data_IF_220153199015
#
_entry.id   IF_220153199015
#
_cell.length_a   1.000
_cell.length_b   1.000
_cell.length_c   1.000
_cell.angle_alpha   90.00
_cell.angle_beta   90.00
_cell.angle_gamma   90.00
#
_symmetry.space_group_name_H-M   'P 1'
#
loop_
_entity.id
_entity.type
_entity.pdbx_description
1 polymer ?
#
# COMPACT_ATOMS: atom_id res chain seq x y z
N UNK A 1 1.91 -18.03 4.30
CA UNK A 1 3.40 -17.47 5.22
C UNK A 1 3.79 -16.31 4.20
N UNK A 2 3.66 -15.16 4.44
CA UNK A 2 4.61 -14.32 3.53
C UNK A 2 5.26 -14.15 3.21
N UNK A 3 5.77 -14.00 1.70
CA UNK A 3 7.11 -13.75 1.03
C UNK A 3 7.57 -12.60 0.47
N UNK A 4 6.32 -11.69 0.03
CA UNK A 4 6.86 -10.10 -0.45
C UNK A 4 5.74 -9.21 -0.18
N UNK A 5 6.41 -8.01 0.26
CA UNK A 5 5.67 -6.89 0.82
C UNK A 5 5.85 -6.02 -0.22
N UNK A 6 4.70 -5.01 -0.37
CA UNK A 6 5.21 -3.89 -1.12
C UNK A 6 5.06 -2.69 0.64
N UNK A 7 6.06 -1.99 0.52
CA UNK A 7 5.67 -0.63 1.47
C UNK A 7 6.13 0.30 0.65
N UNK A 8 5.06 1.53 0.85
CA UNK A 8 4.75 2.97 0.26
C UNK A 8 3.91 3.47 1.14
N UNK A 9 5.06 4.71 2.02
CA UNK A 9 4.75 5.51 2.89
C UNK A 9 4.71 6.99 2.98
N UNK A 10 4.27 7.47 3.35
CA UNK A 10 4.01 9.36 3.49
C UNK A 10 4.38 9.13 5.01
N UNK A 11 3.98 9.04 5.90
CA UNK A 11 4.05 8.90 7.65
C UNK A 11 5.31 7.69 7.88
N UNK A 12 6.63 7.89 7.97
CA UNK A 12 7.74 6.34 8.22
C UNK A 12 7.32 6.36 9.86
N UNK A 13 6.57 6.43 10.80
CA UNK A 13 6.49 6.23 12.19
C UNK A 13 6.39 4.61 12.20
N UNK A 14 7.40 4.40 13.20
CA UNK A 14 7.47 3.05 13.34
C UNK A 14 8.40 1.94 12.30
N UNK A 15 8.35 2.52 11.09
CA UNK A 15 8.81 1.59 9.73
C UNK A 15 10.38 0.63 10.26
N UNK A 16 11.19 1.29 11.08
CA UNK A 16 12.03 0.35 11.21
C UNK A 16 12.25 -0.56 11.79
N UNK A 17 11.53 -1.05 13.06
CA UNK A 17 11.43 -2.01 13.74
C UNK A 17 10.34 -2.77 13.08
N UNK A 18 9.71 -2.18 12.37
CA UNK A 18 8.67 -3.17 11.30
C UNK A 18 9.21 -4.14 10.38
N UNK A 19 10.07 -2.97 9.60
CA UNK A 19 11.00 -3.59 8.23
C UNK A 19 12.18 -4.68 8.83
N UNK A 20 12.13 -4.26 9.89
CA UNK A 20 13.17 -5.65 10.33
C UNK A 20 13.25 -6.74 10.52
N UNK A 21 11.58 -6.73 11.50
CA UNK A 21 10.86 -8.02 11.35
C UNK A 21 10.38 -8.83 10.23
N UNK A 22 10.20 -7.91 8.97
CA UNK A 22 9.70 -8.88 7.74
C UNK A 22 10.61 -8.88 7.47
N UNK A 23 12.03 -8.16 7.24
CA UNK A 23 13.71 -8.82 7.18
C UNK A 23 14.07 -9.92 7.47
N UNK A 24 14.10 -10.22 8.93
CA UNK A 24 13.47 -12.07 9.92
C UNK A 24 13.08 -12.74 9.49
N UNK A 25 11.81 -12.63 9.14
CA UNK A 25 11.01 -13.53 8.71
C UNK A 25 11.37 -13.95 7.09
N UNK A 26 12.47 -13.22 6.30
CA UNK A 26 12.80 -13.51 5.09
C UNK A 26 12.12 -12.97 3.70
N UNK A 27 11.43 -11.63 4.00
CA UNK A 27 10.42 -11.24 3.29
C UNK A 27 11.01 -10.33 2.47
N UNK A 28 11.00 -10.40 1.09
CA UNK A 28 11.16 -9.61 -0.06
C UNK A 28 10.53 -7.89 0.13
N UNK A 29 10.85 -7.16 0.28
CA UNK A 29 10.56 -5.73 0.03
C UNK A 29 10.70 -4.65 -1.26
N UNK A 30 9.20 -4.56 -1.76
CA UNK A 30 9.64 -3.74 -2.98
C UNK A 30 9.31 -2.42 -2.47
N UNK A 31 9.81 -1.25 -2.67
CA UNK A 31 9.35 0.16 -2.08
C UNK A 31 9.67 1.18 -3.64
N UNK A 32 9.05 2.30 -3.55
CA UNK A 32 9.50 3.31 -4.13
C UNK A 32 9.79 5.06 -3.63
N UNK A 33 10.77 5.59 -4.54
CA UNK A 33 10.66 7.04 -3.98
C UNK A 33 11.51 6.84 -2.65
N UNK A 34 10.94 8.14 -1.78
CA UNK A 34 11.10 8.43 -0.45
C UNK A 34 11.01 7.29 0.57
N UNK A 35 9.84 6.52 0.09
CA UNK A 35 9.91 5.26 1.27
C UNK A 35 11.19 3.97 1.09
N UNK A 36 11.85 3.95 -0.50
CA UNK A 36 12.41 3.76 -0.76
C UNK A 36 13.66 3.64 -0.23
N UNK A 37 14.07 5.22 -0.57
CA UNK A 37 15.45 5.89 0.20
C UNK A 37 15.12 5.38 2.07
N UNK A 38 14.49 5.60 2.77
CA UNK A 38 14.58 6.04 4.12
C UNK A 38 15.11 4.22 4.31
N UNK A 39 14.14 3.12 3.91
CA UNK A 39 14.30 1.43 4.18
C UNK A 39 16.41 1.27 3.96
N UNK A 40 16.58 1.66 3.02
CA UNK A 40 18.24 1.52 2.49
C UNK A 40 18.93 2.32 3.40
N UNK A 41 18.83 3.37 3.77
CA UNK A 41 19.64 4.13 4.59
C UNK A 41 19.66 2.93 6.01
N UNK A 42 18.41 2.42 6.87
CA UNK A 42 18.20 1.73 7.62
C UNK A 42 18.51 0.13 7.19
N UNK A 43 19.98 -0.10 6.66
CA UNK A 43 20.22 -1.42 5.53
C UNK A 43 19.59 -2.46 4.94
N UNK A 44 18.55 -1.79 5.21
CA UNK A 44 17.42 -2.48 4.30
C UNK A 44 17.57 -3.09 2.64
N UNK A 45 17.49 -4.30 2.38
CA UNK A 45 17.68 -4.76 0.78
C UNK A 45 16.06 -4.04 0.49
N UNK A 46 16.12 -3.71 -0.96
CA UNK A 46 14.67 -2.37 -1.45
C UNK A 46 14.70 -3.19 -2.69
N UNK A 47 13.82 -3.99 -3.66
CA UNK A 47 13.44 -3.87 -4.71
C UNK A 47 12.96 -2.90 -5.33
N UNK A 48 12.89 -1.93 -6.53
CA UNK A 48 12.27 -1.05 -6.84
C UNK A 48 11.20 -1.32 -7.30
N UNK A 49 9.77 -0.93 -7.19
CA UNK A 49 8.59 -0.91 -8.02
C UNK A 49 8.93 -0.86 -9.74
N UNK A 50 9.67 0.05 -10.07
CA UNK A 50 9.67 0.08 -11.49
C UNK A 50 11.23 -1.09 -12.54
N UNK A 51 11.89 -1.22 -11.52
CA UNK A 51 12.82 -2.28 -11.69
C UNK A 51 12.15 -3.59 -11.79
N UNK A 52 10.72 -3.85 -10.76
CA UNK A 52 10.15 -4.98 -11.20
C UNK A 52 8.87 -5.00 -12.10
N UNK A 53 8.64 -3.59 -12.36
CA UNK A 53 7.70 -3.37 -13.46
C UNK A 53 8.39 -3.60 -14.52
N UNK A 54 9.75 -2.83 -14.52
CA UNK A 54 9.81 -2.68 -15.96
C UNK A 54 9.69 -1.16 -16.67
N UNK A 55 8.49 -0.95 -15.91
CA UNK A 55 8.16 0.71 -16.15
C UNK A 55 8.68 2.02 -15.59
N UNK A 56 9.18 2.66 -16.38
CA UNK A 56 9.45 3.99 -15.75
C UNK A 56 8.57 4.60 -14.78
N UNK A 57 9.19 5.51 -14.09
CA UNK A 57 8.17 6.52 -13.15
C UNK A 57 7.85 7.85 -14.37
N UNK A 58 6.52 8.26 -15.09
CA UNK A 58 5.72 9.42 -15.77
C UNK A 58 4.96 10.17 -14.63
N UNK A 59 4.47 11.36 -15.23
CA UNK A 59 3.86 12.47 -14.78
C UNK A 59 4.12 12.70 -13.35
N UNK A 60 5.33 12.77 -12.79
CA UNK A 60 5.83 12.90 -11.61
C UNK A 60 5.08 12.52 -10.45
N UNK A 61 5.17 10.76 -10.99
CA UNK A 61 5.20 9.70 -10.08
C UNK A 61 3.49 9.15 -9.86
N UNK A 62 2.33 9.95 -10.52
CA UNK A 62 1.19 9.92 -10.65
C UNK A 62 0.33 8.12 -10.75
N UNK A 63 1.41 7.80 -11.83
CA UNK A 63 1.32 6.30 -12.29
C UNK A 63 2.02 5.33 -11.87
N UNK A 64 3.08 5.22 -11.05
CA UNK A 64 4.14 4.28 -10.73
C UNK A 64 3.73 3.05 -10.42
N UNK A 65 2.43 2.84 -9.69
CA UNK A 65 2.15 1.86 -8.84
C UNK A 65 0.59 0.79 -9.48
N UNK A 66 0.50 2.16 -10.62
CA UNK A 66 -0.63 1.34 -11.64
C UNK A 66 -0.70 0.41 -12.43
N UNK A 67 -0.02 -0.66 -12.16
CA UNK A 67 0.69 -1.90 -12.89
C UNK A 67 0.37 -3.05 -12.92
N UNK A 68 -0.39 -4.00 -14.01
CA UNK A 68 -1.01 -5.27 -13.67
C UNK A 68 0.11 -5.96 -13.54
N UNK A 69 1.47 -6.26 -13.33
CA UNK A 69 2.35 -6.61 -12.45
C UNK A 69 2.15 -6.84 -10.75
N UNK A 70 1.99 -5.46 -10.46
CA UNK A 70 1.26 -5.01 -8.84
C UNK A 70 -0.06 -5.59 -8.88
N UNK A 71 -0.77 -5.34 -9.31
CA UNK A 71 -2.25 -5.55 -9.41
C UNK A 71 -3.01 -7.07 -9.75
N UNK A 72 -2.11 -7.41 -10.73
CA UNK A 72 -2.28 -9.20 -10.06
C UNK A 72 -1.54 -10.02 -9.40
N UNK A 73 -0.70 -9.42 -8.97
CA UNK A 73 0.23 -10.22 -7.37
C UNK A 73 -0.77 -9.72 -6.52
N UNK A 74 -1.63 -8.94 -6.20
CA UNK A 74 -2.01 -8.61 -5.58
C UNK A 74 -3.64 -9.00 -5.07
N UNK A 75 -4.45 -9.52 -6.62
CA UNK A 75 -5.59 -9.70 -6.30
C UNK A 75 -5.27 -11.45 -7.41
N UNK A 76 -4.49 -11.79 -7.46
CA UNK A 76 -4.55 -13.43 -8.04
C UNK A 76 -5.27 -14.27 -6.65
N UNK A 77 -6.35 -14.80 -7.13
CA UNK A 77 -6.74 -15.92 -5.67
C UNK A 77 -5.87 -16.97 -5.86
N UNK A 78 -5.11 -17.28 -4.88
CA UNK A 78 -4.03 -18.12 -4.59
C UNK A 78 -4.57 -19.71 -4.86
N UNK A 79 -5.62 -20.01 -4.26
CA UNK A 79 -6.39 -21.32 -4.41
C UNK A 79 -7.02 -21.14 -5.59
N UNK A 80 -6.61 -20.50 -6.87
CA UNK A 80 -7.44 -20.81 -8.10
C UNK A 80 -6.11 -21.14 -8.98
N UNK A 81 -5.42 -22.49 -9.33
CA UNK A 81 -4.68 -22.76 -10.49
C UNK A 81 -4.62 -21.90 -11.55
N UNK A 82 -6.20 -21.39 -12.61
CA UNK A 82 -5.90 -20.40 -13.44
C UNK A 82 -5.44 -19.39 -13.21
N UNK A 83 -5.55 -18.50 -12.40
CA UNK A 83 -4.63 -17.25 -11.77
C UNK A 83 -3.63 -17.81 -11.75
N UNK A 84 -2.82 -18.33 -10.69
CA UNK A 84 -1.37 -18.80 -10.55
C UNK A 84 -0.95 -19.45 -12.28
N UNK A 85 -1.28 -20.05 -12.83
CA UNK A 85 -0.75 -20.38 -14.15
C UNK A 85 -0.51 -18.58 -14.67
N UNK A 86 -1.74 -18.17 -15.44
CA UNK A 86 -1.30 -16.92 -15.37
C UNK A 86 -0.26 -15.99 -14.65
N UNK A 87 -0.28 -15.82 -13.69
CA UNK A 87 0.90 -15.35 -13.13
C UNK A 87 2.06 -15.80 -13.66
N UNK A 88 2.62 -17.39 -13.36
CA UNK A 88 3.90 -17.74 -14.19
C UNK A 88 4.04 -17.15 -15.35
N UNK A 89 2.84 -17.56 -16.53
CA UNK A 89 3.17 -17.20 -17.57
C UNK A 89 3.89 -15.48 -18.00
N UNK A 90 2.68 -14.70 -17.21
CA UNK A 90 3.32 -13.21 -17.16
C UNK A 90 4.55 -13.06 -16.35
N UNK A 91 5.32 -13.73 -16.02
CA UNK A 91 6.09 -13.59 -14.78
C UNK A 91 5.96 -12.38 -13.78
N UNK A 92 4.71 -12.65 -13.66
CA UNK A 92 3.74 -11.82 -12.17
C UNK A 92 4.19 -12.98 -10.66
N UNK A 93 4.98 -11.99 -9.78
CA UNK A 93 4.58 -12.62 -9.09
C UNK A 93 3.70 -12.41 -7.61
N UNK A 94 3.26 -13.07 -6.43
CA UNK A 94 2.74 -12.75 -6.05
C UNK A 94 2.72 -11.65 -4.99
N UNK A 95 2.25 -10.66 -4.20
CA UNK A 95 2.24 -10.24 -3.16
C UNK A 95 1.70 -9.81 -2.05
N UNK A 96 1.97 -10.59 -1.01
CA UNK A 96 1.74 -11.05 0.09
C UNK A 96 1.44 -10.36 1.37
N UNK A 97 2.22 -8.90 1.06
CA UNK A 97 1.83 -7.79 2.34
C UNK A 97 1.71 -6.59 1.32
N UNK A 98 1.16 -5.62 1.95
CA UNK A 98 0.72 -4.28 1.69
C UNK A 98 0.84 -3.18 2.54
N UNK A 99 1.79 -2.63 2.72
CA UNK A 99 1.93 -1.29 4.10
C UNK A 99 1.98 -0.36 3.12
N UNK A 100 0.91 0.56 3.11
CA UNK A 100 0.77 1.81 2.87
C UNK A 100 -0.21 3.10 3.66
N UNK A 101 0.46 4.18 4.06
CA UNK A 101 -0.33 5.11 4.29
C UNK A 101 -0.62 6.13 3.74
N UNK A 102 -1.88 6.86 3.62
CA UNK A 102 -2.33 8.35 2.62
C UNK A 102 -1.88 9.23 3.26
N UNK A 103 -1.24 10.17 2.81
CA UNK A 103 -0.96 11.60 3.41
C UNK A 103 -2.61 11.73 3.50
N UNK A 104 -2.50 12.48 4.54
CA UNK A 104 -4.00 13.34 5.08
C UNK A 104 -4.50 14.05 4.12
N UNK A 105 -5.30 14.54 3.45
CA UNK A 105 -6.28 14.85 2.05
C UNK A 105 -6.21 16.04 2.71
N UNK A 106 -6.86 15.72 3.51
CA UNK A 106 -7.76 16.60 4.88
C UNK A 106 -6.91 17.55 5.62
N UNK A 107 -5.57 17.37 5.73
CA UNK A 107 -4.88 17.65 6.49
C UNK A 107 -3.80 19.27 5.24
N UNK A 108 -3.88 18.51 4.22
CA UNK A 108 -3.74 19.26 2.68
C UNK A 108 -4.76 20.29 2.64
N UNK A 109 -5.65 20.24 2.52
CA UNK A 109 -7.03 21.24 2.50
C UNK A 109 -7.42 21.99 3.83
N UNK A 110 -6.89 21.44 5.20
CA UNK A 110 -6.93 22.39 6.24
C UNK A 110 -5.47 23.65 6.26
N UNK A 111 -4.74 23.63 5.39
CA UNK A 111 -3.73 24.57 5.21
C UNK A 111 -4.21 26.26 4.97
N UNK A 112 -4.18 27.43 5.14
CA UNK A 112 -4.07 28.04 4.80
C UNK A 112 -4.60 28.91 3.92
N UNK A 113 -3.94 28.92 3.24
CA UNK A 113 -4.06 29.33 1.55
C UNK A 113 -3.69 28.01 0.29
N UNK A 114 -4.00 26.47 0.77
CA UNK A 114 -3.83 25.63 0.02
C UNK A 114 -4.89 26.01 -1.57
N UNK A 115 -4.01 26.27 -2.96
CA UNK A 115 -4.67 26.97 -3.68
C UNK A 115 -5.69 25.06 -4.41
N UNK A 116 -6.31 25.43 -5.09
CA UNK A 116 -7.48 24.70 -5.71
C UNK A 116 -6.30 23.67 -6.95
N UNK A 117 -5.51 24.02 -7.56
CA UNK A 117 -4.47 23.16 -7.96
C UNK A 117 -3.69 22.09 -6.95
N UNK A 118 -2.98 22.78 -5.91
CA UNK A 118 -2.18 22.25 -4.72
C UNK A 118 -3.33 20.74 -4.24
N UNK A 119 -4.48 21.14 -3.71
CA UNK A 119 -5.23 20.82 -3.35
C UNK A 119 -5.65 19.33 -4.46
N UNK A 120 -5.55 19.85 -5.62
CA UNK A 120 -5.82 18.66 -6.74
C UNK A 120 -4.64 17.50 -6.91
N UNK A 121 -3.41 18.09 -6.82
CA UNK A 121 -1.87 17.48 -6.87
C UNK A 121 -2.03 16.65 -5.85
N UNK A 122 -2.38 16.93 -4.66
CA UNK A 122 -2.34 15.93 -3.45
C UNK A 122 -3.61 14.79 -3.70
N UNK A 123 -4.19 14.31 -4.36
CA UNK A 123 -5.12 13.58 -4.80
C UNK A 123 -4.27 12.26 -4.85
N UNK A 124 -4.19 11.12 -4.00
CA UNK A 124 -3.38 9.95 -4.06
C UNK A 124 -4.55 9.21 -4.82
N UNK A 125 -3.97 8.59 -6.13
CA UNK A 125 -4.65 7.72 -6.96
C UNK A 125 -4.06 5.92 -6.61
N UNK A 126 -2.64 5.95 -6.53
CA UNK A 126 -2.17 4.91 -6.45
C UNK A 126 -2.11 4.15 -5.31
N UNK A 127 -2.43 5.23 -4.14
CA UNK A 127 -2.48 4.26 -2.93
C UNK A 127 -3.76 3.52 -2.45
N UNK A 128 -4.85 4.54 -2.53
CA UNK A 128 -6.02 3.90 -2.73
C UNK A 128 -6.23 2.60 -2.99
N UNK A 129 -5.63 2.45 -4.40
CA UNK A 129 -5.69 1.83 -5.36
C UNK A 129 -5.40 -0.01 -5.01
N UNK A 130 -4.00 0.09 -4.63
CA UNK A 130 -3.65 -0.81 -3.87
C UNK A 130 -3.86 -1.42 -2.72
N UNK A 131 -4.45 -0.18 -1.79
CA UNK A 131 -4.94 -0.80 -0.29
C UNK A 131 -6.54 -1.21 -0.78
N UNK A 132 -7.49 -1.43 -1.90
CA UNK A 132 -8.79 -1.30 -1.76
C UNK A 132 -7.78 -2.69 -2.77
N UNK A 133 -7.34 -2.87 -3.74
CA UNK A 133 -6.99 -3.91 -4.47
C UNK A 133 -6.27 -4.85 -3.17
N UNK A 134 -5.42 -5.12 -1.96
CA UNK A 134 -5.20 -6.25 -0.90
C UNK A 134 -6.33 -6.01 0.07
N UNK A 135 -7.21 -5.43 0.14
CA UNK A 135 -8.43 -5.34 1.46
C UNK A 135 -9.50 -6.25 0.40
N UNK A 136 -9.31 -6.28 -0.67
CA UNK A 136 -10.33 -6.62 -1.15
C UNK A 136 -10.10 -8.39 -1.11
N UNK A 137 -8.68 -8.46 -1.27
CA UNK A 137 -8.02 -9.63 -1.49
C UNK A 137 -7.57 -10.60 -0.33
N UNK A 138 -8.07 -10.33 0.77
CA UNK A 138 -7.92 -10.50 2.25
C UNK A 138 -7.47 -11.62 2.99
N UNK A 139 -8.16 -12.78 2.18
CA UNK A 139 -8.23 -14.21 1.85
C UNK A 139 -6.14 -14.26 2.47
N UNK A 140 -5.67 -13.56 0.98
CA UNK A 140 -4.37 -13.82 0.20
C UNK A 140 -3.51 -12.95 1.14
N UNK A 141 -3.57 -11.55 1.23
CA UNK A 141 -2.99 -10.60 1.28
C UNK A 141 -3.17 -9.77 2.65
N UNK A 142 -2.29 -9.74 3.09
CA UNK A 142 -2.18 -8.63 4.53
C UNK A 142 -2.30 -7.40 3.97
N UNK A 143 -3.19 -6.01 4.27
CA UNK A 143 -3.36 -5.04 4.23
C UNK A 143 -2.84 -4.26 5.21
N UNK A 144 -2.06 -3.26 5.69
CA UNK A 144 -1.58 -2.45 6.43
C UNK A 144 -1.42 -0.47 6.06
N UNK A 145 -2.71 -0.01 6.97
CA UNK A 145 -2.76 0.84 6.67
C UNK A 145 -2.16 2.13 7.19
N UNK A 146 -2.15 2.01 9.01
CA UNK A 146 -1.70 2.47 10.20
C UNK A 146 -0.72 2.17 10.58
N UNK A 147 0.80 2.44 11.63
CA UNK A 147 2.00 2.07 11.81
C UNK A 147 1.46 1.69 13.08
N UNK A 148 0.38 2.10 14.05
CA UNK A 148 -0.31 1.34 15.16
C UNK A 148 -0.81 -0.04 15.02
N UNK A 149 -0.85 -0.94 13.62
CA UNK A 149 -1.12 -1.66 13.47
C UNK A 149 -0.20 -2.60 13.46
N UNK A 150 1.51 -2.04 13.02
CA UNK A 150 2.57 -3.01 13.27
C UNK A 150 2.70 -4.12 14.34
N UNK A 151 2.61 -3.61 15.59
CA UNK A 151 3.20 -4.56 16.25
C UNK A 151 2.12 -5.77 16.31
N UNK A 152 0.58 -5.73 16.43
CA UNK A 152 -0.58 -6.13 16.35
C UNK A 152 0.17 -7.39 15.35
N UNK A 153 0.29 -7.00 13.54
CA UNK A 153 0.41 -7.57 12.68
C UNK A 153 1.59 -8.74 13.11
N UNK A 154 2.90 -8.22 13.62
CA UNK A 154 4.60 -8.94 13.60
C UNK A 154 4.61 -9.77 15.21
N UNK A 155 3.46 -9.37 15.95
CA UNK A 155 3.15 -10.49 17.28
C UNK A 155 2.21 -11.85 16.19
N UNK A 156 1.42 -11.50 15.58
CA UNK A 156 0.50 -12.79 14.59
C UNK A 156 1.55 -13.43 13.89
N UNK A 157 2.35 -12.57 13.21
CA UNK A 157 3.61 -13.18 12.21
C UNK A 157 4.03 -14.56 12.85
N UNK A 158 4.62 -13.81 14.37
CA UNK A 158 5.68 -14.59 15.33
C UNK A 158 4.71 -15.99 16.02
N UNK A 159 3.32 -15.71 15.66
CA UNK A 159 2.37 -16.82 16.71
C UNK A 159 2.53 -17.88 15.49
N UNK A 160 2.17 -17.60 14.12
CA UNK A 160 1.78 -17.99 13.12
C UNK A 160 2.79 -18.20 11.81
N UNK A 161 4.25 -18.50 12.44
CA UNK A 161 4.81 -19.33 11.43
C UNK A 161 5.20 -18.48 10.31
N UNK A 162 5.26 -16.82 10.59
CA UNK A 162 5.10 -15.79 9.17
C UNK A 162 4.08 -15.96 8.28
N UNK A 163 2.97 -15.77 9.05
CA UNK A 163 1.92 -15.50 8.35
C UNK A 163 0.91 -14.87 8.99
N UNK A 164 -0.31 -14.52 9.20
CA UNK A 164 -1.42 -13.19 9.68
C UNK A 164 -2.99 -14.04 9.77
N UNK A 165 -3.50 -14.28 11.12
CA UNK A 165 -4.56 -14.76 11.57
C UNK A 165 -5.58 -14.21 10.50
N UNK A 166 -6.19 -14.87 10.12
CA UNK A 166 -7.49 -14.74 9.21
C UNK A 166 -8.44 -13.30 9.87
N UNK A 167 -8.82 -13.58 11.61
CA UNK A 167 -9.61 -12.44 12.17
C UNK A 167 -9.12 -11.21 11.80
N UNK A 168 -7.35 -10.94 11.88
CA UNK A 168 -6.89 -10.01 11.79
C UNK A 168 -6.55 -9.64 10.36
N UNK A 169 -6.84 -10.07 8.91
CA UNK A 169 -6.67 -9.49 7.65
C UNK A 169 -7.99 -9.09 7.73
N UNK A 170 -9.08 -9.51 8.21
CA UNK A 170 -10.50 -8.96 7.74
C UNK A 170 -10.95 -7.74 8.66
N UNK A 171 -10.20 -7.66 10.18
CA UNK A 171 -9.98 -6.35 10.89
C UNK A 171 -9.82 -5.17 9.81
N UNK A 172 -8.32 -5.51 9.68
CA UNK A 172 -7.44 -4.99 8.56
C UNK A 172 -7.65 -4.44 7.52
N UNK A 173 -8.57 -5.46 6.29
CA UNK A 173 -9.13 -4.80 5.08
C UNK A 173 -10.21 -3.81 5.77
N UNK A 174 -11.10 -3.99 6.98
CA UNK A 174 -12.26 -3.40 7.43
C UNK A 174 -11.94 -1.76 7.54
N UNK A 175 -10.64 -1.73 8.43
CA UNK A 175 -10.47 -0.26 8.30
C UNK A 175 -9.75 0.19 6.99
N UNK A 176 -9.70 -0.63 6.11
CA UNK A 176 -8.92 0.21 4.76
C UNK A 176 -9.76 0.84 3.91
N UNK A 177 -11.11 0.00 4.09
CA UNK A 177 -12.39 0.30 3.52
C UNK A 177 -12.64 1.21 3.81
N UNK A 178 -13.21 1.14 5.23
CA UNK A 178 -13.15 2.43 6.17
C UNK A 178 -12.88 4.14 5.71
N UNK A 179 -11.22 3.95 5.81
CA UNK A 179 -10.40 4.66 5.73
C UNK A 179 -10.34 5.32 4.46
N UNK A 180 -10.41 4.31 3.45
CA UNK A 180 -10.68 4.85 1.70
C UNK A 180 -12.13 5.75 1.62
N UNK A 181 -13.07 5.34 2.31
CA UNK A 181 -14.20 5.56 2.13
C UNK A 181 -14.23 7.57 2.82
N UNK A 182 -13.37 7.45 3.59
CA UNK A 182 -13.46 8.88 4.63
C UNK A 182 -12.68 9.70 3.36
N UNK A 183 -11.27 9.40 3.14
CA UNK A 183 -10.55 9.95 2.38
C UNK A 183 -11.45 10.39 0.93
N UNK A 184 -12.44 9.61 0.02
CA UNK A 184 -12.91 9.97 -0.40
C UNK A 184 -14.30 11.19 -0.34
N UNK A 185 -14.58 10.86 0.83
CA UNK A 185 -15.80 11.78 1.17
C UNK A 185 -15.07 13.43 1.45
N UNK A 186 -13.33 13.40 1.99
CA UNK A 186 -12.86 14.61 1.87
C UNK A 186 -12.83 15.28 0.41
N UNK A 187 -12.94 14.61 -0.27
CA UNK A 187 -12.48 14.76 -1.57
C UNK A 187 -13.32 15.35 -2.16
N UNK A 188 -14.63 14.81 -1.95
CA UNK A 188 -15.97 15.24 -2.57
C UNK A 188 -16.24 16.72 -2.04
N UNK A 189 -16.38 16.81 -0.55
CA UNK A 189 -17.00 17.48 0.18
C UNK A 189 -16.25 18.77 -0.28
N UNK A 190 -14.44 18.84 -0.61
CA UNK A 190 -13.73 19.82 -1.10
C UNK A 190 -13.89 20.31 -2.37
N UNK A 191 -14.36 19.52 -3.30
CA UNK A 191 -14.91 19.64 -4.84
C UNK A 191 -16.40 20.55 -4.75
N UNK A 192 -16.96 20.09 -3.87
CA UNK A 192 -17.96 20.94 -3.48
C UNK A 192 -17.94 22.10 -2.93
N UNK A 193 -17.23 22.41 -2.54
CA UNK A 193 -17.16 23.54 -1.81
C UNK A 193 -16.51 24.86 -2.76
N UNK A 194 -15.85 24.27 -4.00
CA UNK A 194 -15.58 24.86 -4.65
C UNK A 194 -16.53 25.10 -6.09
N UNK A 195 -17.74 23.82 -5.98
CA UNK A 195 -18.96 24.43 -6.74
C UNK A 195 -19.53 25.58 -6.35
N UNK A 196 -19.19 25.71 -4.96
CA UNK A 196 -20.54 26.73 -4.17
C UNK A 196 -20.22 27.85 -4.59
N UNK A 197 -19.04 28.48 -4.78
CA UNK A 197 -18.36 29.69 -4.78
C UNK A 197 -18.00 30.27 -5.87
N UNK A 198 -18.93 29.86 -7.01
CA UNK A 198 -19.42 30.67 -8.30
C UNK A 198 -21.22 31.07 -7.61
#
# INVERSE_FOLDING_TARGET
MIKRAIISLSDKSGIKEFAQELVFFGIEIFSTGGTAKTLRELGIKVTDVSEYTGFPEIMDGRVKTLHPKIHGGLLARRKNPQDMKILSELGIVTIDMVVVNLYPFEATISKKDVSFEEAIENIDIGGPTMLRSSAKNFEDVVVIIDPNDYKVVTESMKKNNGDVERTLRIRLAQKVFETTSRYDSAISNFLKSKITNT
#
